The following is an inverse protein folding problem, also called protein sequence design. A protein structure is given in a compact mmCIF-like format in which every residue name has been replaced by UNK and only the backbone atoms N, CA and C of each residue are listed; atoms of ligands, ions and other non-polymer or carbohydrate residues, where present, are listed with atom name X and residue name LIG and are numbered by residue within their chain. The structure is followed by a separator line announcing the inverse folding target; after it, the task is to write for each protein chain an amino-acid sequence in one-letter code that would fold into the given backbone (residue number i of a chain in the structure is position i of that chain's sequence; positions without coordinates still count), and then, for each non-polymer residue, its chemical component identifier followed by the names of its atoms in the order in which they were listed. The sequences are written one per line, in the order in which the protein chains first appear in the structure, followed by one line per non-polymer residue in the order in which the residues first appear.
data_IF_817884713769
#
_entry.id   IF_817884713769
#
_cell.length_a   1.000
_cell.length_b   1.000
_cell.length_c   1.000
_cell.angle_alpha   90.00
_cell.angle_beta   90.00
_cell.angle_gamma   90.00
#
_symmetry.space_group_name_H-M   'P 1'
#
loop_
_entity.id
_entity.type
_entity.pdbx_description
1 polymer ?
#
# COMPACT_ATOMS: atom_id res chain seq x y z
N UNK A 1 -13.84 -8.66 -7.98
CA UNK A 1 -13.57 -9.14 -6.66
C UNK A 1 -15.01 -8.73 -5.86
N UNK A 2 -15.74 -8.28 -6.07
CA UNK A 2 -17.12 -7.65 -5.16
C UNK A 2 -16.95 -6.82 -3.90
N UNK A 3 -15.41 -6.34 -4.10
CA UNK A 3 -15.57 -5.68 -2.91
C UNK A 3 -16.11 -4.05 -3.17
N UNK A 4 -16.80 -3.77 -2.15
CA UNK A 4 -17.31 -2.28 -2.29
C UNK A 4 -16.49 -1.20 -1.49
N UNK A 5 -16.29 -0.18 -2.16
CA UNK A 5 -15.55 0.80 -2.01
C UNK A 5 -16.51 1.76 -0.55
N UNK A 6 -16.04 1.86 0.84
CA UNK A 6 -16.96 2.61 1.65
C UNK A 6 -16.70 3.68 1.65
N UNK A 7 -15.06 4.17 1.56
CA UNK A 7 -14.65 5.38 1.65
C UNK A 7 -13.23 5.31 0.93
N UNK A 8 -13.67 7.00 0.09
CA UNK A 8 -12.52 7.13 -1.01
C UNK A 8 -11.45 8.33 -0.61
N UNK A 9 -10.45 9.10 -0.75
CA UNK A 9 -10.23 10.19 -0.10
C UNK A 9 -8.49 10.24 -0.99
N UNK A 10 -8.55 11.51 -1.49
CA UNK A 10 -7.36 12.09 -1.98
C UNK A 10 -6.71 12.97 -0.64
N UNK A 11 -5.96 12.74 -0.26
CA UNK A 11 -5.05 13.04 0.76
C UNK A 11 -3.83 13.41 0.82
N UNK A 12 -3.16 14.30 1.39
CA UNK A 12 -1.75 14.93 1.67
C UNK A 12 -1.00 13.64 2.94
N UNK A 13 -0.20 12.50 3.45
CA UNK A 13 0.11 12.27 4.78
C UNK A 13 1.17 13.13 5.18
N UNK A 14 0.47 13.36 6.40
CA UNK A 14 1.52 14.06 7.42
C UNK A 14 2.70 12.85 7.84
N UNK A 15 3.64 13.84 8.31
CA UNK A 15 4.85 12.83 8.99
C UNK A 15 4.35 12.09 9.96
N UNK A 16 3.46 12.86 10.94
CA UNK A 16 3.24 11.95 12.20
C UNK A 16 2.25 10.96 11.89
N UNK A 17 1.15 11.18 10.56
CA UNK A 17 0.45 10.31 10.42
C UNK A 17 1.37 8.98 9.66
N UNK A 18 2.65 9.29 8.92
CA UNK A 18 3.01 8.31 8.49
C UNK A 18 3.94 7.29 9.65
N UNK A 19 4.77 8.30 10.67
CA UNK A 19 5.19 7.68 11.72
C UNK A 19 4.44 6.30 12.39
N UNK A 20 3.01 6.75 12.57
CA UNK A 20 2.23 6.33 13.54
C UNK A 20 1.68 5.13 12.70
N UNK A 21 1.43 5.05 11.27
CA UNK A 21 1.52 3.99 10.16
C UNK A 21 2.60 2.81 10.16
N UNK A 22 3.89 3.37 10.23
CA UNK A 22 4.75 2.60 10.18
C UNK A 22 5.63 2.26 11.55
N UNK A 23 5.23 2.34 12.13
CA UNK A 23 5.37 2.48 13.64
C UNK A 23 6.53 1.49 13.80
N UNK A 24 5.96 -0.08 13.43
CA UNK A 24 6.65 -1.43 13.31
C UNK A 24 8.26 -1.09 12.42
N UNK A 25 8.37 0.04 11.64
CA UNK A 25 9.32 -0.12 11.13
C UNK A 25 10.84 0.97 11.66
N UNK A 26 10.52 1.54 12.92
CA UNK A 26 11.14 2.57 13.29
C UNK A 26 12.74 1.78 13.47
N UNK A 27 13.86 2.40 13.63
CA UNK A 27 15.27 2.12 13.46
C UNK A 27 15.27 1.12 12.16
N UNK A 28 14.74 1.09 11.49
CA UNK A 28 15.23 -0.08 9.97
C UNK A 28 15.75 1.01 9.17
N UNK A 29 17.16 0.40 8.59
CA UNK A 29 17.37 1.72 7.61
C UNK A 29 16.82 2.10 6.68
N UNK A 30 15.65 1.89 5.76
CA UNK A 30 14.94 2.02 4.81
C UNK A 30 13.91 3.37 5.70
N UNK A 31 13.72 2.97 6.87
CA UNK A 31 12.30 3.99 7.39
C UNK A 31 12.44 5.34 7.19
N UNK A 32 13.41 5.94 6.81
CA UNK A 32 13.48 7.29 6.80
C UNK A 32 13.24 7.80 5.11
N UNK A 33 13.47 6.68 4.21
CA UNK A 33 13.04 6.55 2.66
C UNK A 33 11.76 6.21 2.72
N UNK A 34 11.16 5.55 3.49
CA UNK A 34 9.66 5.00 3.11
C UNK A 34 8.63 6.30 3.62
N UNK A 35 9.42 6.99 4.78
CA UNK A 35 8.65 7.81 5.09
C UNK A 35 8.64 9.27 4.30
N UNK A 36 9.88 9.54 3.33
CA UNK A 36 10.34 10.18 2.69
C UNK A 36 9.11 10.18 1.50
N UNK A 37 9.18 8.92 1.05
CA UNK A 37 8.25 8.31 -0.17
C UNK A 37 6.48 9.01 0.11
N UNK A 38 6.15 7.83 1.21
CA UNK A 38 4.92 8.23 1.24
C UNK A 38 4.02 9.58 1.64
N UNK A 39 5.06 10.94 1.87
CA UNK A 39 4.72 12.10 2.24
C UNK A 39 5.02 13.07 1.15
N UNK A 40 5.73 12.28 0.10
CA UNK A 40 6.15 13.24 -1.03
C UNK A 40 4.76 13.78 -1.86
N UNK A 41 3.91 13.38 -2.09
CA UNK A 41 2.90 13.44 -2.44
C UNK A 41 1.14 13.13 -2.13
N UNK A 42 0.49 13.27 -3.07
CA UNK A 42 -1.21 12.71 -2.58
C UNK A 42 -1.46 11.51 -3.03
N UNK A 43 -1.79 11.06 -1.78
CA UNK A 43 -2.15 9.17 -1.89
C UNK A 43 -3.82 9.34 -1.93
N UNK A 44 -4.23 8.08 -2.67
CA UNK A 44 -6.02 7.67 -2.76
C UNK A 44 -5.87 7.14 -1.59
N UNK A 45 -6.38 7.18 -0.48
CA UNK A 45 -6.59 6.05 0.55
C UNK A 45 -7.77 6.19 0.90
N UNK A 46 -8.07 4.54 0.75
CA UNK A 46 -9.82 3.74 0.59
C UNK A 46 -10.19 3.07 1.83
N UNK A 47 -10.99 2.75 2.19
CA UNK A 47 -12.05 1.81 2.37
C UNK A 47 -12.46 0.96 1.87
N UNK A 48 -12.02 -0.85 2.09
CA UNK A 48 -12.83 -1.92 1.49
C UNK A 48 -13.24 -2.70 2.35
N UNK A 49 -14.64 -3.19 2.01
CA UNK A 49 -15.78 -3.60 2.41
C UNK A 49 -16.08 -4.91 1.62
N UNK A 50 -16.47 -6.18 2.71
CA UNK A 50 -17.05 -7.48 1.79
C UNK A 50 -16.43 -8.49 2.55
N UNK A 51 -17.47 -9.94 2.10
CA UNK A 51 -16.23 -10.89 2.24
C UNK A 51 -15.01 -11.30 2.32
N UNK A 52 -14.00 -11.68 3.26
CA UNK A 52 -12.49 -11.86 3.71
C UNK A 52 -11.61 -10.71 2.59
N UNK A 53 -12.67 -9.47 2.90
CA UNK A 53 -11.47 -8.11 2.14
C UNK A 53 -10.18 -7.69 2.32
N UNK A 54 -9.48 -8.18 3.54
CA UNK A 54 -8.24 -7.93 3.72
C UNK A 54 -7.57 -9.12 2.82
N UNK A 55 -7.86 -10.49 3.25
CA UNK A 55 -7.66 -11.56 2.12
C UNK A 55 -7.62 -11.25 0.59
N UNK A 56 -8.81 -10.84 0.15
CA UNK A 56 -8.98 -10.57 -1.05
C UNK A 56 -8.14 -9.36 -1.95
N UNK A 57 -7.97 -8.68 -0.86
CA UNK A 57 -7.31 -7.11 -1.11
C UNK A 57 -5.71 -7.65 -1.34
N UNK A 58 -5.18 -8.34 -0.51
CA UNK A 58 -3.92 -8.64 -0.37
C UNK A 58 -3.46 -9.56 -1.83
N UNK A 59 -4.68 -10.45 -2.11
CA UNK A 59 -4.65 -10.97 -3.65
C UNK A 59 -4.42 -10.71 -5.03
N UNK A 60 -5.38 -9.34 -5.04
CA UNK A 60 -5.55 -8.31 -5.91
C UNK A 60 -3.89 -7.37 -5.99
N UNK A 61 -3.45 -7.09 -4.89
CA UNK A 61 -2.25 -6.24 -5.01
C UNK A 61 -0.96 -7.20 -5.21
N UNK A 62 -0.93 -8.71 -5.06
CA UNK A 62 -0.01 -9.32 -5.47
C UNK A 62 1.39 -9.48 -4.30
N UNK A 63 2.10 -10.07 -4.45
CA UNK A 63 3.35 -9.88 -3.56
C UNK A 63 4.45 -9.00 -3.25
N UNK A 64 4.97 -8.85 -2.51
CA UNK A 64 5.51 -7.39 -2.22
C UNK A 64 6.63 -6.90 -3.26
N UNK A 65 7.40 -8.10 -3.68
CA UNK A 65 8.27 -7.74 -4.71
C UNK A 65 7.37 -7.94 -6.11
N UNK A 66 7.46 -6.63 -6.77
CA UNK A 66 6.64 -7.22 -8.52
C UNK A 66 7.02 -8.05 -9.35
N UNK A 67 8.53 -8.33 -9.54
CA UNK A 67 9.00 -8.79 -9.89
C UNK A 67 9.51 -10.59 -9.60
N UNK A 68 9.73 -10.73 -8.44
CA UNK A 68 10.07 -11.96 -8.18
C UNK A 68 8.84 -12.96 -7.45
N UNK A 69 8.07 -11.76 -6.62
CA UNK A 69 6.81 -12.49 -5.92
C UNK A 69 5.34 -12.10 -6.01
N UNK A 70 5.07 -11.15 -7.28
CA UNK A 70 3.54 -11.12 -8.09
C UNK A 70 3.15 -11.44 -8.85
N UNK A 71 2.48 -12.33 -8.73
CA UNK A 71 2.06 -13.41 -9.55
C UNK A 71 1.02 -12.25 -11.27
N UNK A 72 1.03 -12.71 -12.39
CA UNK A 72 0.31 -11.79 -13.43
C UNK A 72 -0.99 -11.71 -13.29
N UNK A 73 -1.68 -10.95 -13.68
CA UNK A 73 -2.96 -10.14 -13.23
C UNK A 73 -3.44 -9.18 -11.83
N UNK A 74 -2.44 -9.49 -11.24
CA UNK A 74 -2.36 -8.81 -9.90
C UNK A 74 -1.83 -7.38 -10.10
N UNK A 75 -2.29 -6.41 -9.19
CA UNK A 75 -1.97 -4.65 -9.53
C UNK A 75 -0.49 -4.80 -9.46
N UNK A 76 0.64 -5.40 -8.81
CA UNK A 76 1.56 -4.96 -8.50
C UNK A 76 2.49 -6.00 -10.15
N UNK A 77 2.50 -7.25 -10.52
CA UNK A 77 2.72 -8.14 -11.31
C UNK A 77 2.67 -7.36 -12.55
N UNK A 78 1.61 -6.35 -13.03
CA UNK A 78 0.83 -5.99 -13.73
C UNK A 78 1.33 -4.49 -14.00
N UNK A 79 1.71 -3.37 -13.03
CA UNK A 79 2.26 -2.32 -12.97
C UNK A 79 3.22 -1.89 -12.78
N UNK A 80 4.10 -3.27 -11.61
CA UNK A 80 5.17 -2.26 -10.59
C UNK A 80 6.46 -3.10 -11.61
N UNK A 81 7.43 -2.34 -11.20
CA UNK A 81 8.98 -2.81 -11.17
C UNK A 81 9.94 -2.98 -10.33
N UNK A 82 9.41 -2.14 -9.43
CA UNK A 82 10.46 -1.83 -7.95
C UNK A 82 9.84 -1.87 -6.81
N UNK A 83 10.46 -2.03 -5.76
CA UNK A 83 9.92 -1.88 -4.07
C UNK A 83 10.47 -0.64 -3.80
N UNK A 84 9.92 0.17 -3.00
CA UNK A 84 10.53 1.56 -2.41
C UNK A 84 11.50 1.04 -1.33
#
# INVERSE_FOLDING_TARGET
KGLTVAALELKTVSDELARAHYAEHEGKPFFPSLLEFITSGPVVAAILEGPRAVAAFRQLAGGTDPVEKATPGTIRGDLGLETQ
#
